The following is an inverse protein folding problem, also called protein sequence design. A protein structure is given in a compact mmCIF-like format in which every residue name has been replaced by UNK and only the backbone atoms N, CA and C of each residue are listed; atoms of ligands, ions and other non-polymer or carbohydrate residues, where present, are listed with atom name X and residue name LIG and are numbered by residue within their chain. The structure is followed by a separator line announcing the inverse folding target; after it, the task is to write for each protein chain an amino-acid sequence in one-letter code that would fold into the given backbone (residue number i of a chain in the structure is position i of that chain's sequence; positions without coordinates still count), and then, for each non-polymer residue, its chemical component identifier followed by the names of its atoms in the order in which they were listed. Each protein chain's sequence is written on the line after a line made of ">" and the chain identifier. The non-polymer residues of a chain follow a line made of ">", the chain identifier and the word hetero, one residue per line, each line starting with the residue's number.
data_IF_360929879580
#
_entry.id   IF_360929879580
#
_cell.length_a   1.000
_cell.length_b   1.000
_cell.length_c   1.000
_cell.angle_alpha   90.00
_cell.angle_beta   90.00
_cell.angle_gamma   90.00
#
_symmetry.space_group_name_H-M   'P 1'
#
loop_
_entity.id
_entity.type
_entity.pdbx_description
1 polymer ?
#
# COMPACT_ATOMS: atom_id res chain seq x y z
N UNK A 1 12.13 -19.49 -2.99
CA UNK A 1 11.84 -18.65 -2.05
C UNK A 1 11.72 -17.68 -3.66
N UNK A 2 10.49 -17.42 -4.29
CA UNK A 2 10.62 -16.29 -5.55
C UNK A 2 11.37 -15.13 -5.15
N UNK A 3 11.68 -14.43 -5.86
CA UNK A 3 12.10 -13.28 -6.15
C UNK A 3 11.33 -12.51 -6.26
N UNK A 4 10.74 -11.48 -5.21
CA UNK A 4 9.72 -10.46 -5.57
C UNK A 4 10.65 -9.10 -6.27
N UNK A 5 10.18 -8.69 -6.95
CA UNK A 5 10.98 -7.55 -7.38
C UNK A 5 11.02 -6.07 -6.74
N UNK A 6 11.78 -5.44 -6.08
CA UNK A 6 11.74 -4.15 -5.16
C UNK A 6 11.57 -3.18 -6.04
N UNK A 7 11.28 -2.59 -6.46
CA UNK A 7 10.84 -1.15 -7.10
C UNK A 7 11.16 -0.29 -5.50
N UNK A 8 12.27 0.80 -6.92
CA UNK A 8 12.27 2.03 -5.37
C UNK A 8 12.59 2.98 -6.24
N UNK A 9 11.43 4.08 -6.33
CA UNK A 9 11.99 5.53 -6.77
C UNK A 9 12.92 6.14 -6.88
N UNK A 10 13.77 6.08 -8.17
CA UNK A 10 14.86 6.76 -8.34
C UNK A 10 14.50 8.56 -8.80
N UNK A 11 14.40 9.41 -7.84
CA UNK A 11 14.20 10.27 -8.67
C UNK A 11 13.97 11.92 -7.58
N UNK A 12 14.26 13.46 -7.79
CA UNK A 12 13.61 14.07 -7.19
C UNK A 12 12.10 14.42 -7.05
N UNK A 13 11.57 13.34 -7.43
CA UNK A 13 9.98 13.89 -7.84
C UNK A 13 9.21 12.97 -6.90
N UNK A 14 9.67 12.21 -5.93
CA UNK A 14 8.81 11.17 -5.01
C UNK A 14 7.58 11.38 -4.60
N UNK A 15 7.46 12.60 -4.00
CA UNK A 15 6.57 13.51 -3.68
C UNK A 15 5.12 13.27 -4.89
N UNK A 16 5.58 13.81 -6.25
CA UNK A 16 4.80 13.80 -7.31
C UNK A 16 3.92 12.58 -7.41
N UNK A 17 5.04 11.63 -7.15
CA UNK A 17 4.46 10.04 -7.70
C UNK A 17 3.91 9.43 -6.44
N UNK A 18 4.04 9.84 -5.29
CA UNK A 18 3.11 9.53 -4.59
C UNK A 18 1.51 10.22 -4.03
N UNK A 19 1.44 11.71 -4.69
CA UNK A 19 0.70 12.02 -5.10
C UNK A 19 -0.40 11.47 -6.33
N UNK A 20 0.35 11.17 -7.29
CA UNK A 20 0.14 10.38 -8.06
C UNK A 20 -0.58 9.00 -8.10
N UNK A 21 0.01 8.41 -6.80
CA UNK A 21 -0.91 7.06 -6.26
C UNK A 21 -2.20 7.03 -5.38
N UNK A 22 -1.68 7.90 -4.41
CA UNK A 22 -2.76 8.23 -3.74
C UNK A 22 -2.61 10.00 -2.87
N UNK A 23 -3.42 11.22 -3.75
CA UNK A 23 -3.63 12.42 -2.88
C UNK A 23 -3.63 12.87 -1.68
N UNK A 24 -4.24 11.55 -0.61
CA UNK A 24 -4.65 11.98 0.66
C UNK A 24 -3.24 11.51 1.36
N UNK A 25 -2.27 10.61 0.53
CA UNK A 25 -1.53 10.03 1.62
C UNK A 25 0.42 11.05 1.02
N UNK A 26 0.73 11.38 2.33
CA UNK A 26 2.33 12.67 2.06
C UNK A 26 3.33 11.97 1.96
N UNK A 27 3.47 10.46 2.55
CA UNK A 27 4.57 9.93 2.88
C UNK A 27 4.84 9.84 4.12
N UNK A 28 4.34 10.11 5.22
CA UNK A 28 4.48 10.16 6.53
C UNK A 28 4.41 9.16 7.47
N UNK A 29 3.48 7.90 6.67
CA UNK A 29 3.85 7.06 7.21
C UNK A 29 3.34 5.53 6.47
N UNK A 30 4.13 4.47 6.20
CA UNK A 30 3.84 3.20 5.56
C UNK A 30 2.64 3.47 4.77
N UNK A 31 2.19 2.98 3.38
CA UNK A 31 0.87 3.16 3.35
C UNK A 31 0.55 1.69 2.29
N UNK A 32 -0.26 0.93 2.60
CA UNK A 32 -0.98 -0.54 2.12
C UNK A 32 -2.10 -0.03 1.58
N UNK A 33 -2.24 -1.20 0.52
CA UNK A 33 -3.70 -0.90 -0.01
C UNK A 33 -4.10 -2.41 -0.21
N UNK A 34 -5.17 -2.85 0.34
CA UNK A 34 -6.14 -3.83 -0.25
C UNK A 34 -7.07 -3.69 -1.21
N UNK A 35 -7.16 -5.05 -1.89
CA UNK A 35 -8.11 -4.78 -3.25
C UNK A 35 -8.68 -5.89 -3.32
N UNK A 36 -10.09 -5.89 -2.80
CA UNK A 36 -10.95 -6.82 -3.18
C UNK A 36 -11.57 -7.67 -4.26
N UNK A 37 -12.28 -8.48 -4.00
CA UNK A 37 -12.77 -9.23 -5.95
C UNK A 37 -13.84 -8.11 -6.88
N UNK A 38 -14.10 -7.33 -6.29
CA UNK A 38 -15.08 -6.40 -6.37
C UNK A 38 -14.53 -4.74 -7.16
N UNK A 39 -12.97 -5.30 -6.98
CA UNK A 39 -11.83 -3.96 -6.97
C UNK A 39 -12.29 -2.91 -6.29
N UNK A 40 -12.64 -2.73 -5.24
CA UNK A 40 -13.12 -2.14 -3.57
C UNK A 40 -11.20 -1.89 -3.56
N UNK A 41 -11.18 -0.25 -3.02
CA UNK A 41 -9.73 -0.29 -2.83
C UNK A 41 -9.88 0.44 -1.29
N UNK A 42 -9.27 -0.32 -0.45
CA UNK A 42 -8.72 0.34 1.23
C UNK A 42 -7.56 0.57 1.34
N UNK A 43 -7.54 1.40 1.80
CA UNK A 43 -6.18 2.36 2.19
C UNK A 43 -5.85 2.16 3.58
N UNK A 44 -5.05 1.77 3.78
CA UNK A 44 -3.92 1.52 5.67
C UNK A 44 -3.28 2.68 5.62
N UNK A 45 -3.22 3.63 6.54
CA UNK A 45 -1.39 4.13 6.87
C UNK A 45 -1.29 3.82 8.67
N UNK A 46 0.15 3.29 8.30
CA UNK A 46 0.64 2.71 9.36
C UNK A 46 1.34 0.93 8.94
N UNK A 47 2.20 0.67 10.44
CA UNK A 47 2.43 -0.66 10.43
C UNK A 47 1.19 -1.92 9.90
N UNK A 48 1.43 -2.48 9.19
CA UNK A 48 0.86 -3.79 9.26
C UNK A 48 0.86 -5.00 10.37
N UNK A 49 -0.10 -5.22 10.54
CA UNK A 49 0.23 -6.47 11.83
C UNK A 49 -0.40 -7.69 10.90
N UNK A 50 0.17 -8.91 11.35
CA UNK A 50 -0.42 -10.16 10.87
C UNK A 50 -1.81 -10.68 11.32
N UNK A 51 -2.17 -10.43 12.58
CA UNK A 51 -4.27 -10.43 12.84
C UNK A 51 -4.50 -9.32 12.23
N UNK A 52 -4.19 -8.02 11.32
CA UNK A 52 -4.73 -7.48 10.37
C UNK A 52 -4.63 -7.77 9.01
N UNK A 53 -3.67 -8.22 8.58
CA UNK A 53 -3.54 -8.88 7.47
C UNK A 53 -5.13 -10.67 7.40
N UNK A 54 -4.73 -11.43 8.32
CA UNK A 54 -5.66 -12.41 8.83
C UNK A 54 -6.93 -12.50 8.44
N UNK A 55 -7.44 -10.85 9.61
CA UNK A 55 -8.76 -10.55 9.35
C UNK A 55 -8.80 -9.97 8.15
N UNK A 56 -8.16 -9.21 6.95
CA UNK A 56 -8.59 -8.87 5.72
C UNK A 56 -9.15 -10.21 4.99
N UNK A 57 -7.91 -11.38 5.11
CA UNK A 57 -8.27 -12.41 4.29
C UNK A 57 -9.46 -13.24 4.36
N UNK A 58 -9.75 -13.45 6.02
CA UNK A 58 -11.38 -14.26 6.04
C UNK A 58 -12.17 -12.89 5.74
N UNK A 59 -12.60 -11.79 5.48
CA UNK A 59 -13.40 -11.06 5.19
C UNK A 59 -14.02 -10.93 3.89
N UNK A 60 -12.64 -11.32 2.68
CA UNK A 60 -13.14 -11.81 1.35
C UNK A 60 -13.41 -13.25 1.57
#
# INVERSE_FOLDING_TARGET
>A
MEKVDSWIFSGDFAEKIRYNIDPSWHGELPRSYFYSADHTRQAHSGTLSEQMLIRWLAQE
#
